data_IF_078827834087
#
_entry.id   IF_078827834087
#
_cell.length_a   1.000
_cell.length_b   1.000
_cell.length_c   1.000
_cell.angle_alpha   90.00
_cell.angle_beta   90.00
_cell.angle_gamma   90.00
#
_symmetry.space_group_name_H-M   'P 1'
#
loop_
_entity.id
_entity.type
_entity.pdbx_description
1 polymer ?
#
# COMPACT_ATOMS: atom_id res chain seq x y z
N UNK A 1 2.85 11.14 21.26
CA UNK A 1 4.75 11.33 21.53
C UNK A 1 4.06 11.04 22.98
N UNK A 2 3.35 12.02 23.79
CA UNK A 2 3.22 12.31 25.43
C UNK A 2 2.32 11.04 25.55
N UNK A 3 1.35 10.22 25.01
CA UNK A 3 1.11 9.28 25.41
C UNK A 3 2.21 8.11 25.79
N UNK A 4 2.80 8.13 24.70
CA UNK A 4 4.43 6.87 24.34
C UNK A 4 4.96 7.52 25.74
N UNK A 5 5.61 8.21 25.72
CA UNK A 5 6.22 8.87 27.09
C UNK A 5 5.45 8.72 28.54
N UNK A 6 4.41 9.00 28.40
CA UNK A 6 3.50 8.73 29.96
C UNK A 6 4.09 7.30 30.55
N UNK A 7 3.60 6.23 29.49
CA UNK A 7 3.61 4.48 29.16
C UNK A 7 5.31 4.15 29.80
N UNK A 8 6.14 5.05 29.33
CA UNK A 8 7.66 4.15 29.79
C UNK A 8 7.70 4.22 31.54
N UNK A 9 6.97 4.87 32.13
CA UNK A 9 7.32 5.20 33.49
C UNK A 9 6.33 5.15 34.47
N UNK A 10 4.63 4.91 33.91
CA UNK A 10 3.42 4.79 34.37
C UNK A 10 3.14 4.14 33.95
N UNK A 11 2.18 3.11 34.53
CA UNK A 11 1.04 2.38 34.26
C UNK A 11 -0.38 2.72 34.53
N UNK A 12 -1.26 2.47 33.88
CA UNK A 12 -2.99 3.21 34.10
C UNK A 12 -4.05 2.07 34.69
N UNK A 13 -3.54 0.98 35.06
CA UNK A 13 -3.80 -0.38 35.62
C UNK A 13 -4.77 -0.92 34.87
N UNK A 14 -4.76 -0.44 33.59
CA UNK A 14 -5.86 -1.03 32.90
C UNK A 14 -4.93 -1.51 31.07
N UNK A 15 -5.07 -2.46 30.02
CA UNK A 15 -4.65 -2.84 29.42
C UNK A 15 -4.65 -1.55 28.26
N UNK A 16 -4.95 -0.52 28.07
CA UNK A 16 -5.03 0.42 27.65
C UNK A 16 -3.99 1.23 27.65
N UNK A 17 -3.42 0.89 26.02
CA UNK A 17 -2.32 1.85 25.80
C UNK A 17 -2.47 3.08 24.65
N UNK A 18 -3.23 3.24 23.90
CA UNK A 18 -3.60 4.42 23.43
C UNK A 18 -4.68 5.45 24.40
N UNK A 19 -4.21 6.68 24.46
CA UNK A 19 -5.04 7.53 25.35
C UNK A 19 -4.90 9.16 24.49
N UNK A 20 -6.07 9.81 24.56
CA UNK A 20 -5.61 10.94 23.96
C UNK A 20 -5.33 11.74 25.31
N UNK A 21 -4.66 13.06 24.94
CA UNK A 21 -4.23 13.64 26.15
C UNK A 21 -5.32 14.06 27.43
N UNK A 22 -7.09 14.18 27.10
CA UNK A 22 -7.07 14.15 28.32
C UNK A 22 -7.66 13.09 28.85
N UNK A 23 -7.66 11.84 28.38
CA UNK A 23 -7.79 10.97 28.99
C UNK A 23 -6.82 10.67 30.22
N UNK A 24 -5.67 10.68 29.34
CA UNK A 24 -3.97 10.74 30.08
C UNK A 24 -4.44 11.79 31.19
N UNK A 25 -4.82 12.84 31.17
CA UNK A 25 -4.55 13.78 32.89
C UNK A 25 -5.90 13.09 33.60
N UNK A 26 -7.17 12.73 32.84
CA UNK A 26 -7.99 11.89 34.04
C UNK A 26 -7.75 10.58 34.68
N UNK A 27 -6.74 9.86 34.12
CA UNK A 27 -6.37 8.35 34.78
C UNK A 27 -5.13 8.33 34.62
N UNK A 28 -4.41 9.77 35.02
CA UNK A 28 -3.17 9.27 35.55
C UNK A 28 -2.77 9.66 37.22
N UNK A 29 -2.63 8.95 37.66
CA UNK A 29 -2.23 9.08 39.11
C UNK A 29 -0.71 8.98 39.61
N UNK A 30 -0.17 9.42 40.30
CA UNK A 30 1.26 9.57 40.29
C UNK A 30 1.61 8.46 41.38
N UNK A 31 1.20 7.33 42.47
CA UNK A 31 1.01 6.58 42.73
C UNK A 31 1.50 4.86 42.09
N UNK A 32 1.08 5.38 40.78
CA UNK A 32 1.11 4.57 39.86
C UNK A 32 2.72 4.53 38.99
N UNK A 33 3.06 5.42 39.38
CA UNK A 33 4.50 5.78 38.61
C UNK A 33 5.86 4.67 39.55
N UNK A 34 6.59 4.40 37.92
CA UNK A 34 7.45 3.13 38.39
C UNK A 34 8.57 3.51 38.79
N UNK A 35 8.62 3.00 40.51
CA UNK A 35 10.42 3.89 40.58
C UNK A 35 11.16 3.06 40.51
N UNK A 36 11.61 2.52 39.41
CA UNK A 36 12.62 1.74 38.27
C UNK A 36 12.87 2.13 37.49
N UNK A 37 14.03 2.61 36.78
CA UNK A 37 14.35 3.66 35.51
C UNK A 37 13.69 3.25 34.13
N UNK A 38 13.42 3.92 33.56
CA UNK A 38 12.35 4.20 31.98
C UNK A 38 13.19 3.15 31.38
N UNK A 39 12.70 2.22 30.45
CA UNK A 39 13.50 1.78 29.70
C UNK A 39 13.06 2.44 28.09
N UNK A 40 13.67 2.96 27.25
CA UNK A 40 12.75 3.54 25.59
C UNK A 40 13.19 2.21 24.83
N UNK A 41 11.46 1.82 24.77
CA UNK A 41 11.53 0.77 23.84
C UNK A 41 11.11 1.55 22.53
N UNK A 42 12.07 0.99 21.78
CA UNK A 42 12.13 1.72 20.13
C UNK A 42 10.45 1.17 19.32
N UNK A 43 10.61 -0.41 19.54
CA UNK A 43 10.27 -1.16 18.79
C UNK A 43 8.07 -0.76 19.21
N UNK A 44 8.11 -0.50 20.71
CA UNK A 44 7.05 0.33 20.64
C UNK A 44 6.32 1.56 20.49
N UNK A 45 7.83 2.28 20.24
CA UNK A 45 7.34 4.00 20.32
C UNK A 45 7.10 4.00 18.50
N UNK A 46 7.24 2.87 17.43
CA UNK A 46 6.81 2.49 15.96
C UNK A 46 5.41 1.99 16.20
N UNK A 47 5.34 1.07 17.11
CA UNK A 47 3.90 0.83 17.13
C UNK A 47 2.50 1.67 17.53
N UNK A 48 2.96 2.78 18.54
CA UNK A 48 2.23 3.73 18.99
C UNK A 48 2.22 4.53 17.53
N UNK A 49 3.12 5.02 17.13
CA UNK A 49 2.91 5.97 15.82
C UNK A 49 2.55 5.09 14.59
N UNK A 50 2.49 4.21 14.63
CA UNK A 50 1.44 3.11 13.85
C UNK A 50 -0.01 3.36 13.89
N UNK A 51 -0.31 3.07 15.19
CA UNK A 51 -1.67 2.98 15.53
C UNK A 51 -2.08 4.20 15.78
N UNK A 52 -1.47 5.88 15.86
CA UNK A 52 -2.11 6.88 15.66
C UNK A 52 -1.90 7.15 14.10
N UNK A 53 -1.25 6.40 13.11
CA UNK A 53 -1.63 6.83 11.25
C UNK A 53 -3.20 6.22 11.28
N UNK A 54 -3.37 4.84 11.70
CA UNK A 54 -5.00 4.25 11.52
C UNK A 54 -5.82 5.37 12.22
N UNK A 55 -5.59 6.17 13.36
CA UNK A 55 -6.85 7.06 14.29
C UNK A 55 -6.96 8.23 13.14
N UNK A 56 -5.91 8.34 11.86
CA UNK A 56 -6.28 9.54 11.64
C UNK A 56 -6.80 9.22 9.80
N UNK A 57 -7.67 10.36 9.57
CA UNK A 57 -8.84 9.77 8.39
C UNK A 57 -7.33 9.88 7.28
N UNK A 58 -7.93 9.67 5.95
CA UNK A 58 -7.12 9.57 4.83
C UNK A 58 -7.16 10.83 4.20
N UNK A 59 -7.60 12.30 4.89
CA UNK A 59 -7.40 13.12 4.52
C UNK A 59 -6.61 13.73 5.03
N UNK A 60 -6.31 13.43 6.33
CA UNK A 60 -4.97 14.17 7.38
C UNK A 60 -3.59 13.57 6.79
N UNK A 61 -3.85 12.12 6.51
CA UNK A 61 -2.78 11.27 6.25
C UNK A 61 -2.34 11.76 4.65
N UNK A 62 -3.45 12.23 3.43
CA UNK A 62 -2.84 12.79 2.41
C UNK A 62 -2.57 14.43 2.68
N UNK A 63 -2.89 14.98 3.22
CA UNK A 63 -2.27 16.32 3.29
C UNK A 63 -1.32 16.41 3.92
N UNK A 64 -0.48 15.21 4.69
CA UNK A 64 0.74 14.96 5.25
C UNK A 64 2.10 14.20 3.58
N UNK A 65 0.83 13.78 3.03
CA UNK A 65 1.41 13.03 2.34
C UNK A 65 1.78 13.88 0.91
N UNK A 66 0.80 14.19 0.42
CA UNK A 66 1.09 15.29 -0.95
C UNK A 66 2.23 15.84 -1.03
N UNK A 67 3.06 16.74 0.22
CA UNK A 67 3.80 17.65 0.14
C UNK A 67 5.58 16.22 -0.19
N UNK A 68 5.14 15.32 0.01
CA UNK A 68 6.24 14.62 -0.17
C UNK A 68 5.99 14.01 -1.67
N UNK A 69 4.97 14.04 -2.36
CA UNK A 69 4.66 13.51 -3.53
C UNK A 69 5.00 14.71 -4.37
N UNK A 70 4.68 15.58 -3.93
CA UNK A 70 5.19 16.97 -5.19
C UNK A 70 6.80 17.06 -4.96
N UNK A 71 7.87 16.82 -3.71
CA UNK A 71 9.12 16.81 -3.55
C UNK A 71 9.42 15.81 -4.44
N UNK A 72 9.12 14.70 -4.94
CA UNK A 72 9.38 13.71 -5.76
C UNK A 72 9.33 13.82 -7.47
N UNK A 73 8.65 14.70 -7.75
CA UNK A 73 8.42 15.33 -9.03
C UNK A 73 7.26 14.95 -9.62
N UNK A 74 6.11 14.94 -8.74
CA UNK A 74 4.75 14.49 -8.97
C UNK A 74 4.08 15.66 -8.63
N UNK A 75 3.13 15.60 -9.88
CA UNK A 75 1.94 16.70 -9.55
C UNK A 75 0.66 15.87 -9.71
N UNK A 76 0.04 15.72 -8.43
CA UNK A 76 -1.33 14.79 -8.32
C UNK A 76 -2.10 16.07 -7.76
N UNK A 77 -3.56 15.31 -7.86
CA UNK A 77 -5.02 15.89 -6.79
C UNK A 77 -4.41 15.36 -5.69
N UNK A 78 -5.10 15.80 -4.91
CA UNK A 78 -5.15 15.66 -3.23
C UNK A 78 -5.91 14.40 -3.07
N UNK A 79 -7.11 14.70 -3.91
CA UNK A 79 -8.36 13.13 -3.98
C UNK A 79 -7.07 12.05 -5.01
N UNK A 80 -6.78 12.14 -5.33
CA UNK A 80 -5.90 10.64 -6.01
C UNK A 80 -4.62 10.41 -5.00
N UNK A 81 -4.17 11.25 -4.29
CA UNK A 81 -3.36 11.04 -2.99
C UNK A 81 -4.28 10.56 -2.03
N UNK A 82 -5.00 10.65 -1.64
CA UNK A 82 -6.35 10.25 -0.79
C UNK A 82 -6.74 8.91 -1.22
N UNK A 83 -6.71 8.44 -2.33
CA UNK A 83 -6.91 7.22 -2.76
C UNK A 83 -5.81 6.19 -2.49
N UNK A 84 -4.95 6.65 -2.91
CA UNK A 84 -3.12 5.86 -2.70
C UNK A 84 -3.10 5.89 -0.53
N UNK A 85 -3.40 6.94 0.03
CA UNK A 85 -3.24 6.84 1.05
C UNK A 85 -4.80 5.55 1.91
N UNK A 86 -5.79 5.57 1.32
CA UNK A 86 -6.74 4.51 1.87
C UNK A 86 -5.98 2.79 1.41
N UNK A 87 -5.21 2.77 0.11
CA UNK A 87 -4.93 1.31 0.24
C UNK A 87 -3.79 0.96 0.66
N UNK A 88 -3.09 2.57 1.24
CA UNK A 88 -1.65 1.98 1.62
C UNK A 88 -1.25 2.39 3.16
N UNK A 89 -2.18 2.78 3.93
CA UNK A 89 -1.40 3.67 4.80
C UNK A 89 -1.92 2.26 6.44
N UNK A 90 -1.97 1.14 6.29
CA UNK A 90 -2.39 0.32 6.89
C UNK A 90 -0.74 -0.83 7.37
N UNK A 91 0.18 0.03 6.30
CA UNK A 91 1.03 -0.44 5.61
C UNK A 91 2.45 -0.06 6.75
N UNK A 92 2.21 1.27 6.98
CA UNK A 92 3.29 1.99 7.66
C UNK A 92 3.41 2.27 8.73
N UNK A 93 4.63 2.87 9.57
CA UNK A 93 4.41 3.46 10.56
C UNK A 93 4.64 4.67 10.51
N UNK A 94 4.90 5.32 9.55
CA UNK A 94 5.93 6.50 9.32
C UNK A 94 5.21 7.17 7.55
N UNK A 95 4.81 8.26 7.69
CA UNK A 95 3.54 8.94 6.00
C UNK A 95 5.17 8.83 5.36
N UNK A 96 6.43 9.16 5.72
CA UNK A 96 7.18 9.19 4.68
C UNK A 96 7.59 7.61 3.96
N UNK A 97 7.13 6.82 4.57
CA UNK A 97 7.88 5.35 4.05
C UNK A 97 6.43 5.05 3.14
N UNK A 98 5.23 5.76 2.91
CA UNK A 98 3.82 5.56 1.88
C UNK A 98 4.82 5.61 0.62
N UNK A 99 5.93 6.66 0.67
CA UNK A 99 6.75 7.05 -1.19
C UNK A 99 7.41 5.49 -1.71
N UNK A 100 8.11 5.33 -0.96
CA UNK A 100 8.63 3.92 -1.36
C UNK A 100 7.94 2.20 -1.80
N UNK A 101 6.80 2.71 -0.95
CA UNK A 101 5.83 1.62 -0.94
C UNK A 101 4.79 1.54 -1.94
N UNK A 102 4.62 2.80 -2.49
CA UNK A 102 3.62 3.15 -3.39
C UNK A 102 3.67 4.39 -4.81
N UNK A 103 5.22 4.59 -4.73
CA UNK A 103 5.49 5.49 -5.81
C UNK A 103 5.38 5.51 -7.02
N UNK A 104 4.70 3.50 -7.39
CA UNK A 104 4.64 2.97 -8.40
C UNK A 104 3.09 3.23 -9.09
N UNK A 105 2.10 4.11 -7.68
CA UNK A 105 0.97 4.44 -8.76
C UNK A 105 1.03 5.84 -9.28
N UNK A 106 1.84 6.50 -8.93
CA UNK A 106 1.74 7.64 -9.95
C UNK A 106 3.35 7.85 -10.87
N UNK A 107 4.41 6.93 -10.77
CA UNK A 107 5.36 6.88 -11.68
C UNK A 107 5.58 5.53 -11.93
N UNK A 108 5.21 5.38 -13.46
CA UNK A 108 5.41 3.41 -13.78
C UNK A 108 6.66 3.08 -13.77
N UNK A 109 6.96 1.79 -13.23
CA UNK A 109 8.01 0.82 -13.43
C UNK A 109 9.28 1.24 -14.29
N UNK A 110 10.57 1.42 -14.32
CA UNK A 110 11.61 1.99 -15.11
C UNK A 110 12.49 0.37 -15.27
N UNK A 111 12.30 -0.23 -14.31
CA UNK A 111 13.03 -1.38 -13.76
C UNK A 111 12.15 -2.50 -13.56
N UNK A 112 12.25 -3.96 -13.67
CA UNK A 112 11.99 -5.17 -12.90
C UNK A 112 12.69 -5.70 -12.04
N UNK A 113 12.18 -5.88 -10.60
CA UNK A 113 13.24 -6.71 -9.45
C UNK A 113 13.70 -8.19 -10.32
N UNK A 114 14.56 -8.18 -10.44
CA UNK A 114 15.38 -8.97 -10.82
C UNK A 114 14.71 -10.69 -10.39
N UNK A 115 14.88 -10.56 -8.84
CA UNK A 115 14.06 -11.72 -8.14
C UNK A 115 12.98 -12.00 -7.93
N UNK A 116 12.28 -10.97 -8.65
CA UNK A 116 10.62 -10.96 -8.15
C UNK A 116 10.51 -11.71 -9.85
N UNK A 117 10.93 -11.21 -10.86
CA UNK A 117 10.73 -11.40 -12.00
C UNK A 117 11.34 -13.31 -12.65
N UNK A 118 12.43 -13.58 -11.98
CA UNK A 118 12.83 -15.07 -11.75
C UNK A 118 11.72 -15.48 -10.92
N UNK A 119 11.08 -15.38 -10.36
CA UNK A 119 10.32 -16.32 -9.44
C UNK A 119 8.86 -16.07 -10.14
N UNK A 120 8.41 -14.90 -10.64
CA UNK A 120 7.17 -14.49 -11.48
C UNK A 120 6.65 -14.92 -12.31
N UNK A 121 7.68 -14.11 -13.46
CA UNK A 121 7.91 -14.16 -15.14
C UNK A 121 8.00 -15.50 -15.43
N UNK A 122 7.01 -16.30 -15.75
CA UNK A 122 7.35 -17.83 -16.69
C UNK A 122 7.48 -17.72 -17.94
N UNK A 123 7.84 -18.94 -18.56
CA UNK A 123 8.55 -19.10 -19.80
C UNK A 123 6.86 -18.40 -20.82
N UNK A 124 5.48 -19.02 -20.01
CA UNK A 124 4.11 -18.80 -20.58
C UNK A 124 3.99 -17.62 -19.90
N UNK A 125 4.52 -16.50 -19.45
CA UNK A 125 3.78 -15.20 -18.97
C UNK A 125 3.91 -13.93 -20.05
N UNK A 126 4.54 -13.67 -21.00
CA UNK A 126 4.19 -12.93 -21.58
C UNK A 126 3.07 -13.35 -22.62
N UNK A 127 3.14 -14.46 -22.99
CA UNK A 127 1.69 -15.04 -23.59
C UNK A 127 0.61 -14.42 -22.53
N UNK A 128 0.47 -15.36 -21.61
CA UNK A 128 -0.78 -14.61 -20.33
C UNK A 128 -1.42 -12.92 -20.40
N UNK A 129 0.29 -12.58 -20.59
CA UNK A 129 0.06 -10.92 -19.68
C UNK A 129 -0.30 -10.65 -21.56
N UNK A 130 -0.58 -10.85 -22.80
CA UNK A 130 -0.88 -10.71 -24.14
C UNK A 130 -2.34 -10.88 -23.91
N UNK A 131 -2.31 -11.76 -23.63
CA UNK A 131 -3.76 -12.14 -23.94
C UNK A 131 -4.96 -11.40 -22.69
N UNK A 132 -3.70 -11.14 -21.40
CA UNK A 132 -4.59 -10.01 -20.69
C UNK A 132 -5.10 -8.73 -21.14
N UNK A 133 -3.95 -8.08 -22.04
CA UNK A 133 -4.22 -7.05 -22.24
C UNK A 133 -5.58 -6.85 -23.34
N UNK A 134 -5.59 -7.95 -24.37
CA UNK A 134 -7.02 -7.82 -25.14
C UNK A 134 -8.19 -8.05 -24.27
N UNK A 135 -8.14 -8.67 -23.54
CA UNK A 135 -9.36 -8.97 -22.26
C UNK A 135 -9.48 -7.39 -21.70
N UNK A 136 -8.60 -6.99 -21.10
CA UNK A 136 -8.74 -5.71 -20.30
C UNK A 136 -9.08 -4.35 -21.34
N UNK A 137 -9.16 -4.70 -22.37
CA UNK A 137 -8.65 -3.63 -23.72
C UNK A 137 -10.37 -3.42 -23.62
N UNK A 138 -10.85 -4.90 -23.64
CA UNK A 138 -12.45 -5.46 -23.90
C UNK A 138 -13.71 -4.49 -22.85
N UNK A 139 -12.72 -4.67 -21.69
CA UNK A 139 -13.64 -4.45 -20.60
C UNK A 139 -14.66 -2.87 -20.72
N UNK A 140 -15.95 -2.69 -20.60
CA UNK A 140 -16.50 -1.20 -21.03
C UNK A 140 -16.45 -0.56 -19.31
N UNK A 141 -16.50 -1.25 -18.05
CA UNK A 141 -16.79 -1.03 -17.09
C UNK A 141 -15.24 -1.26 -16.33
N UNK A 142 -14.34 -0.67 -16.20
CA UNK A 142 -12.78 -0.89 -15.40
C UNK A 142 -12.63 -0.37 -14.08
N UNK A 143 -14.12 -0.98 -13.24
CA UNK A 143 -14.02 -0.12 -11.75
C UNK A 143 -13.25 -1.68 -11.72
N UNK A 144 -13.21 -2.28 -10.55
CA UNK A 144 -12.56 -3.63 -9.79
C UNK A 144 -13.07 -4.45 -9.49
N UNK A 145 -14.66 -3.99 -9.56
CA UNK A 145 -15.65 -5.32 -9.89
C UNK A 145 -15.58 -5.74 -11.11
N UNK A 146 -15.81 -4.94 -11.96
CA UNK A 146 -15.77 -4.63 -13.69
C UNK A 146 -14.78 -6.03 -14.03
N UNK A 147 -13.72 -5.47 -13.83
CA UNK A 147 -12.35 -6.08 -14.14
C UNK A 147 -12.36 -7.57 -13.33
N UNK A 148 -12.60 -7.68 -12.29
CA UNK A 148 -12.60 -8.88 -11.36
C UNK A 148 -13.23 -9.93 -11.93
N UNK A 149 -14.28 -9.61 -12.25
CA UNK A 149 -15.71 -10.41 -12.99
C UNK A 149 -15.22 -11.22 -14.26
N UNK A 150 -14.72 -10.76 -15.05
CA UNK A 150 -13.93 -10.87 -16.47
C UNK A 150 -13.03 -11.23 -16.41
N UNK A 151 -12.04 -10.93 -15.65
CA UNK A 151 -10.70 -11.30 -15.94
C UNK A 151 -10.47 -12.72 -14.83
N UNK A 152 -11.48 -12.91 -13.83
CA UNK A 152 -11.69 -14.48 -13.11
C UNK A 152 -12.32 -15.22 -13.98
N UNK A 153 -13.24 -14.74 -14.66
CA UNK A 153 -13.58 -16.15 -15.68
C UNK A 153 -12.47 -16.12 -17.12
N UNK A 154 -12.39 -15.09 -17.39
CA UNK A 154 -10.96 -15.77 -18.54
C UNK A 154 -10.12 -16.55 -17.93
N UNK A 155 -9.27 -16.58 -16.61
CA UNK A 155 -8.31 -17.30 -16.19
C UNK A 155 -9.05 -18.45 -15.74
N UNK A 156 -10.41 -18.97 -15.16
CA UNK A 156 -11.09 -19.96 -15.51
C UNK A 156 -11.19 -20.76 -16.85
N UNK A 157 -12.10 -20.12 -17.77
CA UNK A 157 -12.01 -20.33 -19.13
C UNK A 157 -10.51 -21.10 -20.03
N UNK A 158 -9.86 -20.58 -19.59
CA UNK A 158 -8.50 -20.73 -19.98
C UNK A 158 -7.66 -21.68 -19.59
N UNK A 159 -8.12 -22.44 -18.27
CA UNK A 159 -7.71 -23.45 -17.50
C UNK A 159 -6.27 -22.55 -16.78
N UNK A 160 -6.26 -21.27 -16.43
CA UNK A 160 -5.06 -20.59 -15.78
C UNK A 160 -4.59 -20.78 -14.63
N UNK A 161 -3.34 -20.78 -14.16
CA UNK A 161 -3.37 -20.36 -12.48
C UNK A 161 -3.46 -19.43 -12.17
N UNK A 162 -4.44 -19.22 -11.48
CA UNK A 162 -4.60 -17.25 -11.11
C UNK A 162 -3.74 -16.80 -10.47
N UNK A 163 -3.14 -17.55 -9.16
CA UNK A 163 -1.89 -16.80 -9.06
C UNK A 163 -0.59 -16.72 -9.82
N UNK A 164 -0.05 -17.13 -10.61
CA UNK A 164 0.53 -17.30 -11.87
C UNK A 164 0.26 -15.76 -12.89
N UNK A 165 -0.96 -15.81 -13.06
CA UNK A 165 -1.41 -14.69 -13.87
C UNK A 165 -1.19 -13.04 -12.85
N UNK A 166 -2.04 -13.31 -11.68
CA UNK A 166 -1.90 -12.33 -11.02
C UNK A 166 -0.85 -11.46 -10.55
N UNK A 167 0.41 -12.44 -10.32
CA UNK A 167 2.03 -12.38 -9.77
C UNK A 167 2.99 -11.59 -11.11
N UNK A 168 2.55 -12.55 -12.95
CA UNK A 168 2.91 -11.50 -13.43
C UNK A 168 2.36 -10.36 -13.86
N UNK A 169 0.62 -10.23 -14.01
CA UNK A 169 0.56 -8.92 -13.50
C UNK A 169 0.97 -7.63 -12.91
N UNK A 170 0.88 -8.29 -11.63
CA UNK A 170 1.15 -7.03 -10.64
C UNK A 170 2.82 -7.06 -11.22
N UNK A 171 3.69 -7.76 -11.37
CA UNK A 171 5.29 -7.28 -11.90
C UNK A 171 5.20 -6.66 -13.23
N UNK A 172 4.63 -6.49 -14.05
CA UNK A 172 4.17 -5.47 -14.95
C UNK A 172 3.64 -3.97 -14.29
N UNK A 173 2.79 -4.11 -13.57
CA UNK A 173 2.23 -2.66 -12.89
C UNK A 173 3.28 -1.84 -11.88
N UNK A 174 3.75 -2.82 -11.36
CA UNK A 174 4.70 -2.17 -10.34
C UNK A 174 6.11 -2.38 -10.35
N UNK A 175 6.41 -3.54 -10.90
CA UNK A 175 8.05 -3.43 -11.16
C UNK A 175 8.38 -4.42 -10.01
N UNK A 176 7.53 -4.67 -9.30
CA UNK A 176 7.77 -5.81 -7.81
C UNK A 176 7.04 -6.58 -7.86
N UNK A 177 7.01 -7.53 -6.23
CA UNK A 177 6.24 -7.78 -5.75
C UNK A 177 4.73 -7.63 -4.54
N UNK A 178 5.34 -6.29 -4.50
CA UNK A 178 4.47 -5.64 -3.26
C UNK A 178 3.36 -4.84 -3.90
N UNK A 179 2.73 -4.33 -2.68
CA UNK A 179 0.99 -3.28 -3.14
C UNK A 179 -0.02 -4.54 -2.77
N UNK A 180 -1.08 -3.17 -3.24
CA UNK A 180 -2.72 -3.66 -2.54
C UNK A 180 -2.99 -4.84 -3.30
N UNK A 181 -4.35 -5.15 -3.92
CA UNK A 181 -4.90 -5.79 -4.62
C UNK A 181 -4.57 -5.33 -5.95
N UNK A 182 -4.76 -6.16 -7.31
CA UNK A 182 -4.47 -6.20 -7.85
C UNK A 182 -5.28 -5.20 -9.36
N UNK A 183 -6.54 -5.60 -8.94
CA UNK A 183 -7.81 -5.10 -9.44
C UNK A 183 -7.49 -3.31 -8.78
N UNK A 184 -7.62 -3.34 -7.23
CA UNK A 184 -6.65 -1.89 -6.63
C UNK A 184 -6.32 -0.87 -7.68
N UNK A 185 -5.08 -1.53 -8.07
CA UNK A 185 -3.85 -0.90 -8.63
C UNK A 185 -4.39 -0.36 -10.21
N UNK A 186 -5.03 -1.35 -11.13
CA UNK A 186 -5.17 -0.98 -12.31
C UNK A 186 -6.63 -0.54 -12.12
N UNK A 187 -7.39 -0.24 -11.56
CA UNK A 187 -8.27 0.76 -11.25
C UNK A 187 -8.23 2.33 -11.23
N UNK A 188 -6.82 2.33 -10.26
CA UNK A 188 -6.61 3.84 -9.97
C UNK A 188 -5.69 4.00 -10.99
N UNK A 189 -4.98 3.39 -11.94
CA UNK A 189 -4.57 4.02 -12.38
C UNK A 189 -5.34 4.14 -13.97
N UNK A 190 -6.45 3.53 -14.31
CA UNK A 190 -7.14 3.50 -15.04
C UNK A 190 -6.54 2.65 -16.47
N UNK A 191 -7.45 2.07 -17.56
CA UNK A 191 -7.24 1.38 -18.82
C UNK A 191 -5.96 1.84 -19.55
N UNK A 192 -5.97 3.00 -19.52
CA UNK A 192 -5.08 3.01 -20.97
C UNK A 192 -3.69 2.91 -20.15
N UNK A 193 -3.30 3.14 -19.07
CA UNK A 193 -2.30 3.67 -18.54
C UNK A 193 -1.51 1.95 -17.89
N UNK A 194 -2.50 1.33 -17.77
CA UNK A 194 -2.61 -0.31 -17.16
C UNK A 194 -1.99 -1.06 -17.95
N UNK A 195 -2.42 -0.97 -19.35
CA UNK A 195 -2.18 -1.01 -20.57
C UNK A 195 -1.17 -1.00 -21.52
N UNK A 196 -0.47 0.31 -21.37
CA UNK A 196 0.50 0.62 -21.72
C UNK A 196 1.74 -0.24 -20.62
N UNK A 197 1.69 0.15 -19.20
CA UNK A 197 2.65 -0.90 -18.70
C UNK A 197 3.08 -2.01 -18.89
N UNK A 198 1.43 -2.90 -18.49
CA UNK A 198 1.48 -4.49 -19.56
C UNK A 198 2.39 -4.55 -21.01
N UNK A 199 1.67 -3.64 -21.72
CA UNK A 199 2.49 -4.39 -23.25
C UNK A 199 3.92 -3.77 -22.68
N UNK A 200 4.26 -2.50 -22.08
CA UNK A 200 6.00 -2.46 -21.97
C UNK A 200 7.06 -3.37 -21.26
N UNK A 201 6.34 -3.98 -20.15
CA UNK A 201 6.88 -5.29 -19.36
C UNK A 201 6.45 -6.15 -20.53
N UNK A 202 5.91 -7.02 -21.11
CA UNK A 202 5.83 -7.65 -22.22
C UNK A 202 7.22 -7.61 -23.06
N UNK A 203 7.49 -6.20 -23.80
CA UNK A 203 8.66 -6.37 -24.19
C UNK A 203 9.92 -6.32 -23.78
N UNK A 204 10.22 -6.02 -22.71
CA UNK A 204 11.07 -6.07 -21.62
C UNK A 204 11.39 -7.43 -20.80
N UNK A 205 10.48 -8.07 -20.35
CA UNK A 205 10.72 -9.47 -19.94
C UNK A 205 10.14 -10.75 -20.67
N UNK A 206 9.79 -10.25 -21.85
CA UNK A 206 9.01 -11.35 -23.22
C UNK A 206 9.93 -11.96 -23.57
#
# INVERSE_FOLDING_TARGET
>A
VVNFLALLGWNPGTEQEIFSLDELVKAFDISRCSKAGAKFDFKKGIWFNHEYILMKSDDEIANLFAPIVANNGVEETLDRVKQVVHMMKDRVNFVYELWPLCSFFFIAPTEYDAKTAKKRWKEYSAQQMTELAEVLEGIEDFSIEGQESVVMKWVEDKGYKLGDVMNAFRLTLVGEGKGPGMFDISAFLGKEETLRRLRKAIEVLG
#
